data_IF_505405019289
#
_entry.id   IF_505405019289
#
_cell.length_a   1.000
_cell.length_b   1.000
_cell.length_c   1.000
_cell.angle_alpha   90.00
_cell.angle_beta   90.00
_cell.angle_gamma   90.00
#
_symmetry.space_group_name_H-M   'P 1'
#
loop_
_entity.id
_entity.type
_entity.pdbx_description
1 polymer ?
#
# COMPACT_ATOMS: atom_id res chain seq x y z
N UNK A 1 9.94 26.94 -8.40
CA UNK A 1 8.27 26.96 -8.51
C UNK A 1 7.75 25.45 -9.03
N UNK A 2 7.23 25.14 -8.28
CA UNK A 2 6.77 23.63 -8.97
C UNK A 2 5.12 24.21 -9.01
N UNK A 3 4.81 23.65 -10.34
CA UNK A 3 3.33 24.44 -10.87
C UNK A 3 1.92 23.89 -9.81
N UNK A 4 1.43 24.47 -9.48
CA UNK A 4 -0.01 24.31 -8.68
C UNK A 4 -1.15 23.88 -9.54
N UNK A 5 -0.46 22.89 -10.65
CA UNK A 5 -1.92 22.51 -11.24
C UNK A 5 -2.20 21.22 -11.87
N UNK A 6 -1.53 20.41 -10.85
CA UNK A 6 -1.93 19.22 -10.51
C UNK A 6 -2.53 18.67 -9.33
N UNK A 7 -2.87 19.20 -8.55
CA UNK A 7 -3.72 19.30 -7.22
C UNK A 7 -4.96 19.17 -7.17
N UNK A 8 -5.54 20.00 -8.17
CA UNK A 8 -7.20 19.96 -8.45
C UNK A 8 -7.42 18.39 -9.54
N UNK A 9 -6.71 18.34 -10.43
CA UNK A 9 -6.89 17.02 -11.11
C UNK A 9 -6.85 15.95 -10.32
N UNK A 10 -5.92 15.34 -9.21
CA UNK A 10 -6.08 14.22 -8.50
C UNK A 10 -7.09 13.78 -7.64
N UNK A 11 -7.90 15.09 -7.05
CA UNK A 11 -8.90 15.13 -6.23
C UNK A 11 -10.06 15.19 -6.46
N UNK A 12 -10.38 15.49 -7.88
CA UNK A 12 -12.00 15.71 -8.11
C UNK A 12 -11.73 14.24 -8.87
N UNK A 13 -10.69 13.39 -9.23
CA UNK A 13 -10.84 12.39 -9.87
C UNK A 13 -11.07 10.90 -9.05
N UNK A 14 -10.32 11.40 -8.06
CA UNK A 14 -10.80 10.36 -6.95
C UNK A 14 -12.00 10.26 -5.82
N UNK A 15 -12.54 11.44 -6.44
CA UNK A 15 -14.12 11.72 -5.67
C UNK A 15 -15.26 11.17 -7.10
N UNK A 16 -14.75 11.03 -7.89
CA UNK A 16 -15.60 10.54 -8.96
C UNK A 16 -15.67 9.29 -8.86
N UNK A 17 -14.45 8.42 -9.14
CA UNK A 17 -14.32 6.70 -8.59
C UNK A 17 -14.72 6.77 -7.40
N UNK A 18 -14.56 7.17 -6.48
CA UNK A 18 -15.13 7.15 -4.60
C UNK A 18 -17.06 6.97 -5.02
N UNK A 19 -17.77 8.12 -5.89
CA UNK A 19 -18.69 8.02 -5.87
C UNK A 19 -19.25 6.53 -7.01
N UNK A 20 -18.81 6.17 -7.85
CA UNK A 20 -19.32 4.97 -9.06
C UNK A 20 -18.85 4.19 -8.26
N UNK A 21 -17.91 3.64 -7.19
CA UNK A 21 -17.62 2.49 -6.38
C UNK A 21 -18.80 2.23 -5.36
N UNK A 22 -19.11 0.59 -5.81
CA UNK A 22 -19.93 -0.23 -4.58
C UNK A 22 -19.71 0.15 -2.83
N UNK A 23 -19.93 -0.01 -2.14
CA UNK A 23 -20.20 0.34 -0.95
C UNK A 23 -19.10 -0.62 -0.27
N UNK A 24 -19.26 -2.18 -1.20
CA UNK A 24 -18.31 -3.49 -0.66
C UNK A 24 -16.77 -3.08 -1.76
N UNK A 25 -16.60 -2.53 -1.85
CA UNK A 25 -15.29 -2.05 -3.07
C UNK A 25 -14.35 -1.07 -2.29
N UNK A 26 -13.50 -1.59 -1.68
CA UNK A 26 -12.40 -0.79 -0.99
C UNK A 26 -11.29 -0.28 -2.06
N UNK A 27 -10.96 1.08 -2.39
CA UNK A 27 -9.96 1.63 -3.32
C UNK A 27 -8.59 1.97 -2.74
N UNK A 28 -7.55 0.95 -3.64
CA UNK A 28 -6.38 1.20 -3.11
C UNK A 28 -5.91 2.18 -4.16
N UNK A 29 -4.94 3.53 -3.76
CA UNK A 29 -4.50 3.54 -4.58
C UNK A 29 -2.87 3.37 -5.06
N UNK A 30 -2.49 2.67 -5.51
CA UNK A 30 -1.25 2.44 -5.96
C UNK A 30 -0.02 3.77 -6.57
N UNK A 31 0.83 4.03 -5.38
CA UNK A 31 1.48 4.52 -5.19
C UNK A 31 3.45 4.91 -5.40
N UNK A 32 3.71 3.42 -5.71
CA UNK A 32 4.64 3.18 -6.38
C UNK A 32 5.65 4.37 -7.82
N UNK A 33 6.41 4.99 -7.30
CA UNK A 33 7.31 6.04 -8.06
C UNK A 33 6.42 7.25 -8.04
N UNK A 34 5.14 7.29 -6.94
CA UNK A 34 4.66 9.01 -7.26
C UNK A 34 5.57 9.46 -6.22
N UNK A 35 5.28 10.85 -5.94
CA UNK A 35 5.97 11.16 -4.59
C UNK A 35 5.35 11.56 -3.60
N UNK A 36 5.34 12.24 -2.55
CA UNK A 36 5.01 12.13 -1.17
C UNK A 36 3.75 13.40 -1.44
N UNK A 37 4.05 14.49 -2.28
CA UNK A 37 2.77 15.44 -2.45
C UNK A 37 1.76 14.88 -2.92
N UNK A 38 1.84 14.36 -3.94
CA UNK A 38 0.22 13.61 -4.48
C UNK A 38 -0.12 12.11 -3.70
N UNK A 39 0.93 11.79 -3.33
CA UNK A 39 0.26 10.83 -1.92
C UNK A 39 -0.28 12.07 -0.84
N UNK A 40 -0.20 12.68 -0.38
CA UNK A 40 -0.72 14.22 0.21
C UNK A 40 -2.16 14.49 -0.15
N UNK A 41 -2.09 14.98 -1.77
CA UNK A 41 -3.23 15.00 -2.16
C UNK A 41 -4.37 14.06 -2.12
N UNK A 42 -3.52 13.38 -2.29
CA UNK A 42 -4.77 11.95 -2.66
C UNK A 42 -5.45 11.17 -0.98
N UNK A 43 -4.66 11.96 0.05
CA UNK A 43 -4.60 11.37 1.45
C UNK A 43 -6.10 12.69 1.89
N UNK A 44 -5.78 13.56 1.21
CA UNK A 44 -6.58 15.01 1.90
C UNK A 44 -8.22 14.67 0.71
N UNK A 45 -7.98 13.81 -0.39
CA UNK A 45 -9.25 13.70 -0.97
C UNK A 45 -10.20 12.70 -0.33
N UNK A 46 -9.02 11.55 1.02
CA UNK A 46 -10.26 10.74 1.09
C UNK A 46 -9.51 9.39 1.34
N UNK A 47 -8.43 9.30 0.61
CA UNK A 47 -7.57 7.50 0.52
C UNK A 47 -6.77 7.78 1.89
N UNK A 48 -7.19 6.38 2.15
CA UNK A 48 -5.88 6.20 3.07
C UNK A 48 -5.37 4.68 2.75
N UNK A 49 -5.65 3.72 1.89
CA UNK A 49 -5.19 2.54 1.78
C UNK A 49 -4.32 2.89 0.24
N UNK A 50 -3.00 3.22 0.68
CA UNK A 50 -1.60 2.71 -0.13
C UNK A 50 -1.03 1.68 -0.88
N UNK A 51 -0.87 1.55 -2.06
CA UNK A 51 -0.19 0.47 -2.54
C UNK A 51 1.25 0.69 -3.55
N UNK A 52 2.41 -0.06 -2.20
CA UNK A 52 3.45 0.00 -2.88
C UNK A 52 4.20 -1.26 -3.35
N UNK A 53 5.52 -1.28 -3.89
CA UNK A 53 6.09 -2.57 -5.03
C UNK A 53 7.36 -3.08 -4.26
N UNK A 54 7.90 -1.65 -3.58
CA UNK A 54 9.29 -1.99 -2.80
C UNK A 54 9.36 -1.29 -1.22
N UNK A 55 9.62 -2.20 -0.31
CA UNK A 55 10.18 -1.84 0.65
C UNK A 55 10.93 -0.90 1.19
N UNK A 56 11.86 -0.21 0.24
CA UNK A 56 12.77 0.89 0.71
C UNK A 56 11.83 2.03 0.20
N UNK A 57 11.07 2.49 -1.02
CA UNK A 57 10.08 3.36 -1.49
C UNK A 57 9.13 3.55 0.13
N UNK A 58 8.81 2.14 0.70
CA UNK A 58 7.09 2.48 1.73
C UNK A 58 8.56 3.03 2.92
N UNK A 59 9.22 2.26 3.04
CA UNK A 59 10.25 3.57 4.30
C UNK A 59 10.69 4.96 3.98
N UNK A 60 10.84 5.11 3.15
CA UNK A 60 10.72 6.12 3.01
C UNK A 60 9.79 7.14 2.92
N UNK A 61 8.54 6.88 2.30
CA UNK A 61 7.51 7.24 2.43
C UNK A 61 6.78 7.36 3.91
N UNK A 62 6.64 6.36 4.64
CA UNK A 62 6.48 6.54 5.59
C UNK A 62 6.94 7.55 7.01
N UNK A 63 8.48 7.80 6.51
CA UNK A 63 9.00 8.81 7.25
C UNK A 63 9.02 10.17 7.54
N UNK A 64 8.44 10.33 5.48
CA UNK A 64 8.40 11.54 4.65
C UNK A 64 6.92 12.30 4.90
N UNK A 65 5.82 11.08 5.50
CA UNK A 65 4.33 11.40 5.75
C UNK A 65 4.45 10.87 7.02
N UNK A 66 4.49 11.06 7.99
CA UNK A 66 4.75 10.45 9.26
C UNK A 66 3.39 11.36 10.38
N UNK A 67 3.43 12.73 9.58
CA UNK A 67 2.41 13.35 10.00
C UNK A 67 0.80 13.11 9.63
N UNK A 68 0.62 12.10 8.29
CA UNK A 68 -0.68 11.29 8.40
C UNK A 68 -1.21 10.51 9.28
N UNK A 69 -2.03 10.58 9.94
CA UNK A 69 -2.63 9.49 10.58
C UNK A 69 -3.29 7.77 9.74
N UNK A 70 -3.84 7.20 10.29
CA UNK A 70 -4.21 6.23 9.46
C UNK A 70 -3.91 5.88 8.68
N UNK A 71 -2.88 5.91 7.66
CA UNK A 71 -2.47 5.20 6.63
C UNK A 71 -2.32 3.41 6.08
N UNK A 72 -2.88 2.85 5.40
CA UNK A 72 -2.81 1.49 5.30
C UNK A 72 -1.82 1.65 3.91
N UNK A 73 -0.88 0.94 4.45
CA UNK A 73 0.32 0.40 3.39
C UNK A 73 0.01 -1.00 3.39
N UNK A 74 0.20 -1.44 1.93
CA UNK A 74 -0.19 -2.56 0.78
C UNK A 74 1.02 -2.54 0.12
N UNK A 75 1.55 -3.76 0.68
CA UNK A 75 2.53 -4.66 -0.52
C UNK A 75 1.94 -5.53 -1.48
N UNK A 76 2.03 -4.87 -3.01
CA UNK A 76 1.27 -5.06 -4.23
C UNK A 76 2.44 -5.68 -4.69
N UNK A 77 3.87 -5.94 -4.60
CA UNK A 77 4.81 -6.45 -5.39
C UNK A 77 5.24 -7.34 -4.66
N UNK A 78 5.86 -8.24 -5.95
CA UNK A 78 6.53 -9.26 -5.63
C UNK A 78 7.51 -9.38 -4.19
N UNK A 79 7.03 -10.20 -3.38
CA UNK A 79 8.00 -10.73 -1.88
C UNK A 79 8.98 -11.49 -2.00
N UNK A 80 10.11 -10.79 -2.03
CA UNK A 80 11.27 -11.89 -2.18
C UNK A 80 11.80 -12.64 -0.15
N UNK A 81 11.62 -13.71 -0.38
CA UNK A 81 11.81 -14.55 0.89
C UNK A 81 12.42 -13.69 1.66
N UNK A 82 14.11 -13.69 1.35
CA UNK A 82 14.85 -12.71 2.54
C UNK A 82 14.35 -11.19 3.11
N UNK A 83 13.31 -10.96 2.55
CA UNK A 83 12.49 -9.26 2.83
C UNK A 83 11.44 -9.49 3.52
N UNK A 84 10.91 -10.68 4.19
CA UNK A 84 9.53 -11.38 4.69
C UNK A 84 9.34 -10.51 5.72
N UNK A 85 10.75 -10.42 6.62
CA UNK A 85 10.85 -9.56 8.14
C UNK A 85 10.52 -8.14 8.13
N UNK A 86 11.31 -7.59 7.06
CA UNK A 86 10.87 -5.96 7.09
C UNK A 86 9.81 -5.54 5.99
N UNK A 87 9.17 -6.42 5.47
CA UNK A 87 7.85 -6.27 5.21
C UNK A 87 6.68 -6.25 6.23
N UNK A 88 6.99 -7.16 7.07
CA UNK A 88 6.11 -6.99 8.72
C UNK A 88 6.73 -5.97 9.17
N UNK A 89 7.40 -5.25 9.36
CA UNK A 89 8.19 -3.46 9.45
C UNK A 89 6.98 -2.65 9.45
N UNK A 90 6.33 -2.61 7.68
CA UNK A 90 6.03 -1.95 7.29
C UNK A 90 5.03 -1.68 6.70
N UNK A 91 4.22 -3.13 6.10
CA UNK A 91 3.31 -3.26 5.68
C UNK A 91 1.57 -3.78 6.35
N UNK A 92 0.23 -3.15 6.12
CA UNK A 92 -0.35 -4.15 6.76
C UNK A 92 -1.16 -4.86 5.74
N UNK A 93 -1.22 -5.01 4.74
CA UNK A 93 -1.22 -5.89 3.76
C UNK A 93 -0.55 -6.20 2.89
N UNK A 94 -0.20 -7.51 2.86
CA UNK A 94 0.81 -8.37 1.53
C UNK A 94 -0.15 -9.00 1.09
N UNK A 95 -0.46 -8.39 -0.44
CA UNK A 95 -1.14 -9.01 -1.57
C UNK A 95 -0.37 -10.33 -2.48
N UNK A 96 0.68 -10.45 -2.34
CA UNK A 96 1.63 -10.88 -3.11
C UNK A 96 2.33 -12.49 -2.39
N UNK A 97 1.48 -12.98 -2.01
CA UNK A 97 1.51 -14.48 -1.19
C UNK A 97 1.59 -15.45 -2.18
N UNK A 98 2.64 -16.45 -2.56
CA UNK A 98 2.54 -17.14 -3.98
C UNK A 98 2.79 -18.80 -3.86
N UNK A 99 3.30 -18.56 -2.97
CA UNK A 99 3.57 -19.70 -1.88
C UNK A 99 3.33 -20.20 -0.33
N UNK A 100 3.41 -21.92 -0.23
CA UNK A 100 3.25 -22.18 1.37
C UNK A 100 4.04 -21.39 1.97
N UNK A 101 5.79 -22.09 1.47
CA UNK A 101 7.23 -21.60 2.10
C UNK A 101 6.89 -20.06 2.48
N UNK A 102 6.50 -19.43 1.25
CA UNK A 102 6.41 -17.64 2.05
C UNK A 102 5.29 -17.62 3.18
N UNK A 103 4.27 -18.18 3.07
CA UNK A 103 3.33 -17.89 3.95
C UNK A 103 3.81 -18.27 5.55
N UNK A 104 4.41 -19.19 5.03
CA UNK A 104 4.73 -20.47 6.75
C UNK A 104 5.85 -19.60 7.35
N UNK A 105 6.46 -18.72 6.20
CA UNK A 105 7.90 -18.45 6.97
C UNK A 105 7.43 -16.66 7.64
N UNK A 106 6.12 -15.84 6.89
CA UNK A 106 6.04 -14.60 7.24
C UNK A 106 4.61 -14.88 8.73
N UNK A 107 4.51 -16.33 8.39
CA UNK A 107 3.77 -16.81 9.88
C UNK A 107 4.96 -16.96 11.27
N UNK A 108 5.45 -17.40 10.95
CA UNK A 108 6.73 -17.74 12.33
C UNK A 108 7.29 -16.41 12.46
N UNK A 109 7.94 -15.55 11.41
CA UNK A 109 8.13 -14.27 11.76
C UNK A 109 7.64 -13.42 12.75
N UNK A 110 5.76 -13.58 12.48
CA UNK A 110 4.73 -12.73 13.02
C UNK A 110 4.44 -13.11 14.49
N UNK A 111 4.62 -14.30 14.68
CA UNK A 111 4.38 -14.95 15.98
C UNK A 111 3.90 -13.43 17.25
N UNK A 112 5.64 -12.93 17.02
CA UNK A 112 6.01 -12.44 18.76
C UNK A 112 5.33 -10.47 18.41
N UNK A 113 4.80 -10.54 16.91
CA UNK A 113 4.92 -9.30 16.77
C UNK A 113 3.10 -8.62 16.98
N UNK A 114 3.30 -7.44 17.71
CA UNK A 114 1.94 -6.96 18.20
C UNK A 114 0.93 -6.93 16.76
N UNK A 115 1.27 -6.24 15.77
CA UNK A 115 0.96 -6.40 14.56
C UNK A 115 1.08 -7.12 13.43
N UNK A 116 -0.15 -8.06 12.96
CA UNK A 116 0.44 -9.38 11.72
C UNK A 116 -0.40 -8.72 10.60
N UNK A 117 0.24 -8.30 9.64
CA UNK A 117 -0.95 -8.06 8.11
C UNK A 117 -1.76 -9.27 7.76
N UNK A 118 -2.80 -8.46 7.47
CA UNK A 118 -3.20 -9.45 6.20
C UNK A 118 -2.81 -9.91 5.22
N UNK A 119 -3.17 -10.82 4.33
CA UNK A 119 -2.17 -11.50 3.54
C UNK A 119 -3.33 -12.24 2.42
N UNK A 120 -2.91 -11.81 1.18
CA UNK A 120 -3.84 -12.72 -0.08
C UNK A 120 -2.45 -13.31 -0.62
N UNK A 121 -3.32 -14.52 -0.85
CA UNK A 121 -2.72 -15.86 -2.43
C UNK A 121 -3.03 -14.94 -3.74
N UNK A 122 -2.24 -14.53 -4.30
CA UNK A 122 -1.46 -14.27 -5.57
C UNK A 122 -1.97 -15.18 -6.57
N UNK A 123 -3.34 -15.55 -7.47
CA UNK A 123 -3.05 -16.50 -8.21
C UNK A 123 -2.61 -16.32 -9.75
N UNK A 124 -1.65 -16.49 -10.43
CA UNK A 124 -1.30 -16.96 -11.77
C UNK A 124 -2.97 -16.94 -12.81
N UNK A 125 -3.35 -16.28 -12.91
CA UNK A 125 -4.71 -16.99 -14.06
C UNK A 125 -4.03 -17.11 -15.42
N UNK A 126 -3.87 -18.00 -15.75
CA UNK A 126 -3.94 -18.55 -17.24
C UNK A 126 -5.09 -18.25 -18.25
N UNK A 127 -4.63 -16.75 -18.78
CA UNK A 127 -5.65 -16.93 -19.84
C UNK A 127 -5.11 -17.68 -21.33
#
# INVERSE_FOLDING_TARGET
MVSSSQAKPIADRLNQIQQTLPASVRLIAVSKQVSTEAIRLAYEAGVRDFGESRIQEVAEKQAALHDLADITWHLIGHLQSNKAARALDYFQWIHSIDSLKLAEKLNQLAIDRPVKPNVLLQVKTVT
#
